data_IF_876043498196
#
_entry.id   IF_876043498196
#
_cell.length_a   1.000
_cell.length_b   1.000
_cell.length_c   1.000
_cell.angle_alpha   90.00
_cell.angle_beta   90.00
_cell.angle_gamma   90.00
#
_symmetry.space_group_name_H-M   'P 1'
#
loop_
_entity.id
_entity.type
_entity.pdbx_description
1 polymer ?
#
# COMPACT_ATOMS: atom_id res chain seq x y z
N UNK A 1 -8.73 47.42 8.58
CA UNK A 1 -7.98 47.66 7.53
C UNK A 1 -6.78 46.80 7.98
N UNK A 2 -5.63 47.14 8.97
CA UNK A 2 -4.76 47.26 9.40
C UNK A 2 -4.36 45.38 10.18
N UNK A 3 -5.62 44.98 11.27
CA UNK A 3 -5.73 43.25 11.27
C UNK A 3 -6.14 42.66 10.24
N UNK A 4 -6.53 43.22 9.12
CA UNK A 4 -7.02 42.27 8.27
C UNK A 4 -6.47 41.81 7.05
N UNK A 5 -5.33 42.77 6.79
CA UNK A 5 -3.64 42.43 6.09
C UNK A 5 -2.33 41.38 7.28
N UNK A 6 -2.74 41.99 8.21
CA UNK A 6 -1.63 40.79 9.05
C UNK A 6 -2.66 39.34 9.39
N UNK A 7 -3.70 39.54 9.16
CA UNK A 7 -4.26 37.81 9.37
C UNK A 7 -4.06 37.30 8.12
N UNK A 8 -4.67 38.14 7.02
CA UNK A 8 -4.53 37.63 5.43
C UNK A 8 -2.93 37.04 4.99
N UNK A 9 -1.64 38.13 5.56
CA UNK A 9 -0.58 38.07 5.38
C UNK A 9 -0.02 36.57 6.30
N UNK A 10 -0.29 36.63 7.98
CA UNK A 10 -0.51 35.43 8.71
C UNK A 10 -0.95 34.23 8.13
N UNK A 11 -1.57 34.12 7.96
CA UNK A 11 -2.51 32.66 6.87
C UNK A 11 -1.67 32.56 5.50
N UNK A 12 -1.51 33.37 4.43
CA UNK A 12 -0.71 33.13 3.42
C UNK A 12 0.64 32.95 3.80
N UNK A 13 1.49 33.17 4.35
CA UNK A 13 2.69 32.81 4.87
C UNK A 13 2.58 31.06 5.64
N UNK A 14 1.54 30.95 6.26
CA UNK A 14 1.49 29.52 7.31
C UNK A 14 0.79 28.41 5.77
N UNK A 15 0.03 29.13 4.85
CA UNK A 15 -0.05 28.48 3.60
C UNK A 15 1.08 28.13 2.60
N UNK A 16 1.44 29.01 2.42
CA UNK A 16 2.82 29.07 1.76
C UNK A 16 3.94 28.33 2.61
N UNK A 17 4.44 28.41 3.80
CA UNK A 17 5.29 26.98 4.13
C UNK A 17 4.44 26.02 4.55
N UNK A 18 3.15 25.66 4.66
CA UNK A 18 2.83 24.18 4.32
C UNK A 18 2.94 23.67 3.16
N UNK A 19 2.95 24.37 1.90
CA UNK A 19 2.90 24.24 0.49
C UNK A 19 4.22 23.66 0.06
N UNK A 20 5.44 24.07 1.00
CA UNK A 20 6.99 24.03 0.97
C UNK A 20 6.97 22.83 1.49
N UNK A 21 6.69 23.11 2.70
CA UNK A 21 6.71 21.35 3.46
C UNK A 21 6.52 20.50 3.46
N UNK A 22 5.47 20.49 2.71
CA UNK A 22 4.40 19.46 1.73
C UNK A 22 4.77 18.69 0.52
N UNK A 23 5.50 19.83 0.05
CA UNK A 23 5.97 19.88 -1.85
C UNK A 23 7.43 19.03 -1.18
N UNK A 24 8.11 19.52 -0.33
CA UNK A 24 9.70 18.84 -0.05
C UNK A 24 9.67 17.42 0.43
N UNK A 25 8.85 17.01 1.81
CA UNK A 25 8.49 16.03 2.35
C UNK A 25 7.95 14.76 1.17
N UNK A 26 7.33 14.94 0.06
CA UNK A 26 6.53 14.43 -0.74
C UNK A 26 7.21 14.03 -1.90
N UNK A 27 8.17 15.16 -2.52
CA UNK A 27 9.32 15.10 -3.57
C UNK A 27 10.42 14.01 -3.30
N UNK A 28 10.49 14.07 -1.78
CA UNK A 28 11.65 12.98 -1.32
C UNK A 28 11.43 11.48 -0.96
N UNK A 29 9.96 11.38 -0.15
CA UNK A 29 9.28 10.30 0.06
C UNK A 29 9.08 9.50 -1.26
N UNK A 30 8.05 10.19 -1.99
CA UNK A 30 7.47 9.18 -2.84
C UNK A 30 8.29 8.50 -4.06
N UNK A 31 9.67 9.43 -4.50
CA UNK A 31 11.24 8.44 -5.63
C UNK A 31 11.40 7.80 -4.65
N UNK A 32 11.51 7.97 -3.08
CA UNK A 32 12.08 6.99 -2.39
C UNK A 32 11.34 5.53 -2.27
N UNK A 33 10.02 5.71 -2.06
CA UNK A 33 9.17 4.25 -2.00
C UNK A 33 9.07 3.72 -3.45
N UNK A 34 8.67 4.71 -4.23
CA UNK A 34 8.43 4.12 -6.00
C UNK A 34 9.96 3.26 -6.23
N UNK A 35 11.15 4.17 -5.55
CA UNK A 35 12.36 3.46 -6.08
C UNK A 35 12.82 2.20 -5.35
N UNK A 36 12.08 2.27 -3.95
CA UNK A 36 12.42 0.99 -3.36
C UNK A 36 11.73 -0.36 -3.56
N UNK A 37 10.72 -0.01 -3.97
CA UNK A 37 9.41 -1.02 -4.31
C UNK A 37 10.02 -1.62 -5.88
N UNK A 38 9.87 -0.38 -6.31
CA UNK A 38 10.54 -0.96 -8.03
C UNK A 38 11.87 -1.51 -7.88
N UNK A 39 12.73 -1.48 -6.84
CA UNK A 39 13.97 -1.99 -6.77
C UNK A 39 13.64 -3.13 -6.45
N UNK A 40 12.98 -3.79 -5.55
CA UNK A 40 13.02 -4.85 -5.22
C UNK A 40 12.15 -6.04 -5.93
N UNK A 41 11.08 -5.19 -7.10
CA UNK A 41 10.37 -5.80 -8.61
C UNK A 41 11.61 -6.12 -9.10
N UNK A 42 12.13 -5.40 -9.50
CA UNK A 42 13.67 -5.70 -10.70
C UNK A 42 14.56 -6.49 -10.28
N UNK A 43 14.66 -6.92 -9.06
CA UNK A 43 15.67 -7.54 -8.57
C UNK A 43 15.00 -9.12 -9.02
N UNK A 44 13.26 -9.29 -8.37
CA UNK A 44 13.07 -10.24 -8.58
C UNK A 44 12.18 -10.55 -9.95
N UNK A 45 12.43 -9.41 -10.84
CA UNK A 45 11.91 -9.86 -12.49
C UNK A 45 13.81 -9.97 -13.01
N UNK A 46 14.62 -9.56 -12.43
CA UNK A 46 15.98 -10.14 -13.25
C UNK A 46 16.46 -11.39 -12.89
N UNK A 47 16.13 -11.66 -11.90
CA UNK A 47 16.42 -13.34 -11.06
C UNK A 47 15.16 -14.20 -11.94
N UNK A 48 14.32 -14.13 -12.27
CA UNK A 48 13.16 -14.64 -12.66
C UNK A 48 13.27 -14.86 -14.44
N UNK A 49 13.98 -14.20 -15.06
CA UNK A 49 14.60 -14.09 -16.21
C UNK A 49 16.14 -14.95 -16.38
N UNK A 50 16.80 -14.71 -15.41
CA UNK A 50 18.26 -15.57 -15.28
C UNK A 50 18.09 -16.82 -14.90
N UNK A 51 16.84 -17.24 -14.23
CA UNK A 51 16.45 -18.52 -14.16
C UNK A 51 15.62 -19.30 -15.47
N UNK A 52 15.38 -18.61 -16.48
CA UNK A 52 14.99 -18.78 -17.87
C UNK A 52 15.99 -19.70 -18.40
N UNK A 53 17.20 -19.08 -18.44
CA UNK A 53 18.51 -19.48 -19.24
C UNK A 53 19.23 -20.34 -18.52
N UNK A 54 19.47 -21.04 -17.12
CA UNK A 54 20.34 -21.48 -16.50
C UNK A 54 19.77 -22.79 -16.38
N UNK A 55 20.58 -23.81 -17.70
CA UNK A 55 20.50 -25.55 -17.82
C UNK A 55 20.44 -25.99 -16.79
N UNK A 56 20.48 -25.50 -15.23
CA UNK A 56 20.94 -26.33 -14.10
C UNK A 56 19.90 -25.71 -13.23
N UNK A 57 18.74 -26.12 -13.02
CA UNK A 57 17.70 -25.73 -11.69
C UNK A 57 18.48 -25.49 -10.24
N UNK A 58 19.07 -24.52 -9.99
CA UNK A 58 18.89 -24.34 -8.21
C UNK A 58 17.63 -24.15 -7.85
N UNK A 59 17.29 -25.12 -6.81
CA UNK A 59 16.16 -25.86 -6.42
C UNK A 59 15.76 -24.53 -4.82
N UNK A 60 16.86 -24.61 -4.06
CA UNK A 60 16.63 -24.10 -2.99
C UNK A 60 16.18 -22.08 -3.49
N UNK A 61 17.45 -22.22 -4.43
CA UNK A 61 17.45 -20.59 -5.03
C UNK A 61 16.00 -19.99 -5.59
N UNK A 62 15.50 -21.13 -6.25
CA UNK A 62 14.01 -20.69 -6.91
C UNK A 62 12.93 -20.91 -5.86
N UNK A 63 12.87 -22.14 -4.44
CA UNK A 63 11.94 -21.59 -3.73
C UNK A 63 12.19 -20.28 -2.65
N UNK A 64 13.65 -19.72 -2.06
CA UNK A 64 13.45 -18.39 -1.76
C UNK A 64 13.02 -17.59 -2.80
N UNK A 65 12.90 -17.36 -4.10
CA UNK A 65 12.76 -16.22 -4.91
C UNK A 65 10.81 -16.31 -5.31
N UNK A 66 10.21 -17.73 -4.76
CA UNK A 66 9.30 -17.57 -5.31
C UNK A 66 8.17 -17.03 -3.55
N UNK A 67 8.93 -17.43 -2.41
CA UNK A 67 8.56 -16.59 -0.71
C UNK A 67 8.80 -15.51 -0.94
N UNK A 68 9.63 -14.90 -1.59
CA UNK A 68 9.94 -13.53 -2.05
C UNK A 68 9.11 -12.75 -2.82
N UNK A 69 8.92 -13.50 -3.92
CA UNK A 69 7.83 -12.78 -4.64
C UNK A 69 5.96 -13.10 -4.11
N UNK A 70 5.90 -13.73 -2.98
CA UNK A 70 4.83 -14.02 -2.42
C UNK A 70 4.57 -12.91 -1.00
N UNK A 71 5.55 -12.55 -0.88
CA UNK A 71 5.75 -11.26 -0.20
C UNK A 71 6.02 -10.12 -0.51
N UNK A 72 6.15 -10.07 -1.39
CA UNK A 72 6.51 -8.40 -2.58
C UNK A 72 5.95 -7.48 -1.65
N UNK A 73 3.97 -8.08 -1.87
CA UNK A 73 3.36 -6.68 -1.71
C UNK A 73 3.13 -6.49 0.28
N UNK A 74 3.59 -7.06 0.62
CA UNK A 74 3.59 -7.22 2.00
C UNK A 74 5.07 -5.96 2.20
N UNK A 75 5.84 -6.29 1.59
CA UNK A 75 7.26 -5.57 1.48
C UNK A 75 6.82 -3.91 1.34
N UNK A 76 6.16 -3.59 -0.28
CA UNK A 76 6.03 -2.63 -0.35
C UNK A 76 4.86 -1.67 0.38
N UNK A 77 3.71 -2.55 1.22
CA UNK A 77 2.79 -2.19 1.82
C UNK A 77 3.90 -1.70 3.66
N UNK A 78 4.65 -2.36 3.75
CA UNK A 78 5.65 -1.99 5.13
C UNK A 78 6.47 -0.76 4.40
N UNK A 79 6.96 -0.70 3.29
CA UNK A 79 7.66 0.83 3.03
C UNK A 79 6.88 2.17 3.06
N UNK A 80 5.50 1.58 2.34
CA UNK A 80 4.82 2.94 2.10
C UNK A 80 3.89 3.54 3.35
N UNK A 81 3.45 2.74 4.31
CA UNK A 81 3.72 2.83 5.86
C UNK A 81 4.55 3.07 6.67
N UNK A 82 5.59 2.69 6.82
CA UNK A 82 6.85 3.54 7.19
C UNK A 82 7.30 4.99 6.70
N UNK A 83 7.28 4.89 5.09
CA UNK A 83 7.27 6.09 4.81
C UNK A 83 6.50 7.35 5.57
N UNK A 84 5.20 6.54 5.35
CA UNK A 84 4.11 7.41 6.11
C UNK A 84 4.02 8.10 7.40
N UNK A 85 4.35 7.05 8.39
CA UNK A 85 4.57 7.41 9.49
C UNK A 85 5.65 8.69 9.75
N UNK A 86 6.85 8.38 9.01
CA UNK A 86 7.70 9.35 8.79
C UNK A 86 7.54 10.65 8.99
N UNK A 87 6.49 10.53 7.61
CA UNK A 87 6.08 12.09 7.01
C UNK A 87 5.44 12.30 8.14
N UNK A 88 4.21 11.74 8.80
CA UNK A 88 3.45 12.19 9.53
C UNK A 88 4.08 13.05 10.68
N UNK A 89 4.82 12.35 11.12
CA UNK A 89 6.01 12.92 12.45
C UNK A 89 6.96 13.98 11.88
N UNK A 90 7.24 14.44 10.51
CA UNK A 90 8.02 15.13 9.98
C UNK A 90 6.88 16.98 9.69
N UNK A 91 6.13 16.54 9.46
CA UNK A 91 5.04 16.99 9.20
C UNK A 91 5.02 18.09 10.49
N UNK A 92 4.01 17.45 11.71
CA UNK A 92 4.09 18.32 12.78
C UNK A 92 5.13 18.90 12.99
N UNK A 93 6.27 18.55 13.07
CA UNK A 93 7.27 18.98 13.61
C UNK A 93 8.11 20.41 12.60
N UNK A 94 8.06 19.98 11.60
CA UNK A 94 8.09 21.31 10.09
C UNK A 94 7.25 22.64 10.66
N UNK A 95 6.08 22.10 10.64
CA UNK A 95 4.87 23.18 11.01
C UNK A 95 5.54 23.93 12.35
N UNK A 96 5.45 23.46 13.56
CA UNK A 96 5.57 23.87 14.31
C UNK A 96 6.91 24.78 14.82
N UNK A 97 8.18 24.52 14.16
CA UNK A 97 9.04 25.08 13.67
C UNK A 97 9.11 26.56 12.58
N UNK A 98 7.88 26.20 11.80
CA UNK A 98 7.16 27.26 11.42
C UNK A 98 6.54 28.77 11.40
N UNK A 99 5.58 28.31 11.74
CA UNK A 99 4.14 28.71 12.07
C UNK A 99 4.31 29.26 13.81
N UNK A 100 4.94 28.00 15.18
CA UNK A 100 4.10 27.66 16.11
C UNK A 100 3.17 26.55 16.27
N UNK A 101 2.55 26.79 17.32
CA UNK A 101 1.60 25.73 18.34
C UNK A 101 0.02 26.10 17.16
N UNK A 102 0.06 24.88 16.58
CA UNK A 102 -1.45 25.30 16.51
C UNK A 102 -3.03 24.50 17.41
N UNK A 103 -3.43 24.68 16.98
CA UNK A 103 -4.82 24.99 17.25
C UNK A 103 -5.42 23.61 17.87
N UNK A 104 -5.69 22.48 19.39
CA UNK A 104 -6.10 21.01 19.14
C UNK A 104 -6.38 20.88 17.93
N UNK A 105 -7.88 21.38 18.48
CA UNK A 105 -8.89 21.16 17.13
C UNK A 105 -8.11 20.76 15.72
N UNK A 106 -7.70 21.71 14.78
CA UNK A 106 -6.33 21.22 13.64
C UNK A 106 -5.72 19.78 13.84
N UNK A 107 -4.99 19.80 14.84
CA UNK A 107 -4.18 18.41 15.34
C UNK A 107 -5.36 17.31 14.78
N UNK A 108 -6.47 17.46 15.60
CA UNK A 108 -7.56 16.18 15.47
C UNK A 108 -8.27 15.86 13.89
N UNK A 109 -8.46 17.35 13.11
CA UNK A 109 -8.54 17.25 11.87
C UNK A 109 -7.83 16.09 11.02
N UNK A 110 -6.08 17.05 11.17
CA UNK A 110 -4.86 16.48 10.58
C UNK A 110 -4.80 14.92 10.83
N UNK A 111 -4.73 14.42 12.02
CA UNK A 111 -4.88 13.06 13.11
C UNK A 111 -5.80 11.84 11.79
N UNK A 112 -6.84 12.86 11.90
CA UNK A 112 -8.14 12.10 10.96
C UNK A 112 -7.76 11.74 9.26
N UNK A 113 -7.36 12.84 9.10
CA UNK A 113 -6.77 12.88 7.49
C UNK A 113 -5.59 12.08 7.47
N UNK A 114 -4.60 12.13 8.32
CA UNK A 114 -3.33 11.31 8.48
C UNK A 114 -3.73 9.55 8.52
N UNK A 115 -5.32 9.32 9.23
CA UNK A 115 -5.05 7.75 9.75
C UNK A 115 -6.16 7.41 8.33
N UNK A 116 -6.86 8.02 7.67
CA UNK A 116 -7.41 7.77 6.58
C UNK A 116 -6.40 7.39 5.44
N UNK A 117 -5.20 8.42 5.30
CA UNK A 117 -4.32 8.40 4.12
C UNK A 117 -3.07 7.41 4.23
N UNK A 118 -3.19 6.74 5.81
CA UNK A 118 -1.83 6.07 6.10
C UNK A 118 -2.81 4.48 5.99
N UNK A 119 -3.96 4.64 5.97
CA UNK A 119 -4.96 3.26 5.56
C UNK A 119 -4.95 2.30 4.01
N UNK A 120 -5.01 3.87 3.38
CA UNK A 120 -4.48 3.91 1.66
C UNK A 120 -3.30 3.18 1.98
N UNK A 121 -2.32 4.22 1.98
CA UNK A 121 -0.47 3.96 2.17
C UNK A 121 -0.28 2.76 2.32
N UNK A 122 -0.84 1.89 3.30
CA UNK A 122 -0.65 0.61 3.94
C UNK A 122 -1.84 -0.46 3.14
N UNK A 123 -3.00 -0.67 2.35
CA UNK A 123 -3.57 -1.19 2.09
C UNK A 123 -3.77 -1.60 0.55
N UNK A 124 -3.64 -0.08 -0.40
CA UNK A 124 -3.70 -0.56 -2.09
C UNK A 124 -2.31 -1.12 -2.86
N UNK A 125 -0.96 -0.66 -1.66
CA UNK A 125 0.43 -1.13 -2.71
C UNK A 125 0.17 -2.25 -2.53
N UNK A 126 -0.56 -3.13 -1.00
CA UNK A 126 -0.63 -4.32 -1.00
C UNK A 126 -1.56 -4.96 -1.89
N UNK A 127 -2.44 -4.94 -2.10
CA UNK A 127 -2.87 -5.50 -3.09
C UNK A 127 -2.75 -5.29 -4.66
N UNK A 128 -2.71 -4.19 -5.13
CA UNK A 128 -1.78 -3.86 -6.00
C UNK A 128 -0.57 -4.56 -6.65
N UNK A 129 0.60 -4.95 -5.91
CA UNK A 129 1.82 -5.18 -6.02
C UNK A 129 1.43 -6.50 -5.73
N UNK A 130 0.70 -7.35 -4.84
CA UNK A 130 0.58 -8.51 -4.50
C UNK A 130 -0.23 -9.11 -5.90
N UNK A 131 -1.27 -8.50 -6.43
CA UNK A 131 -1.63 -8.74 -7.66
C UNK A 131 -0.78 -9.50 -8.87
N UNK A 132 -0.23 -7.68 -8.78
CA UNK A 132 0.99 -7.63 -10.41
C UNK A 132 1.94 -9.03 -9.97
N UNK A 133 2.73 -9.29 -8.66
CA UNK A 133 3.40 -10.56 -8.59
C UNK A 133 3.40 -11.73 -8.96
N UNK A 134 1.75 -12.13 -8.48
CA UNK A 134 1.22 -13.44 -8.67
C UNK A 134 0.87 -13.65 -10.49
N UNK A 135 0.54 -12.32 -10.41
CA UNK A 135 -0.02 -12.61 -12.36
C UNK A 135 1.18 -12.06 -13.52
N UNK A 136 2.27 -11.55 -12.97
CA UNK A 136 3.25 -11.45 -13.93
C UNK A 136 4.81 -11.86 -13.46
N UNK A 137 4.70 -11.93 -12.73
CA UNK A 137 6.33 -12.77 -11.66
C UNK A 137 6.34 -13.68 -11.15
N UNK A 138 5.14 -14.60 -10.60
CA UNK A 138 4.85 -16.22 -10.69
C UNK A 138 4.97 -16.61 -10.75
N UNK A 139 4.37 -16.98 -12.21
CA UNK A 139 3.99 -17.39 -13.28
C UNK A 139 5.94 -18.13 -13.91
N UNK A 140 6.39 -17.01 -14.14
CA UNK A 140 7.60 -17.13 -14.62
C UNK A 140 8.87 -18.21 -13.84
N UNK A 141 8.59 -17.71 -12.26
CA UNK A 141 9.02 -18.74 -11.06
C UNK A 141 8.39 -20.21 -10.99
N UNK A 142 7.36 -20.44 -11.64
CA UNK A 142 7.04 -21.74 -11.28
C UNK A 142 6.96 -22.60 -12.62
N UNK A 143 7.53 -21.87 -13.55
CA UNK A 143 7.78 -22.88 -15.13
C UNK A 143 8.98 -24.00 -14.88
N UNK A 144 9.90 -23.21 -14.30
CA UNK A 144 11.14 -24.25 -14.16
C UNK A 144 11.23 -25.07 -12.61
N UNK A 145 9.97 -24.75 -11.13
CA UNK A 145 9.89 -25.25 -10.22
C UNK A 145 9.78 -26.24 -10.34
N UNK A 146 9.85 -27.56 -9.27
CA UNK A 146 9.40 -28.66 -8.61
C UNK A 146 8.78 -28.44 -7.57
N UNK A 147 6.98 -28.10 -7.82
CA UNK A 147 6.01 -28.05 -7.03
C UNK A 147 6.05 -29.06 -5.63
N UNK A 148 6.81 -30.10 -5.92
CA UNK A 148 6.66 -30.43 -4.79
C UNK A 148 7.74 -30.02 -3.40
N UNK A 149 8.25 -29.08 -3.59
CA UNK A 149 9.31 -28.29 -2.29
C UNK A 149 8.77 -26.83 -2.33
N UNK A 150 7.68 -26.76 -2.85
CA UNK A 150 6.72 -25.52 -2.41
C UNK A 150 6.05 -25.89 -0.97
N UNK A 151 6.39 -24.64 -0.16
CA UNK A 151 5.70 -24.79 1.13
C UNK A 151 4.47 -24.12 1.24
N UNK A 152 3.79 -25.27 1.38
CA UNK A 152 2.25 -24.52 1.61
C UNK A 152 1.85 -23.25 2.27
N UNK A 153 2.15 -23.25 3.69
CA UNK A 153 2.38 -22.20 4.44
C UNK A 153 2.81 -20.64 3.87
N UNK A 154 3.47 -20.89 3.11
CA UNK A 154 3.17 -19.27 2.01
C UNK A 154 2.37 -18.96 1.52
N UNK A 155 1.32 -19.67 1.47
CA UNK A 155 -0.10 -19.58 0.51
C UNK A 155 -0.83 -18.74 1.93
N UNK A 156 -0.86 -20.16 2.66
CA UNK A 156 -1.93 -19.47 3.60
C UNK A 156 -1.45 -18.21 4.62
N UNK A 157 -0.11 -18.18 4.82
CA UNK A 157 0.27 -16.48 5.20
C UNK A 157 -0.23 -15.72 4.51
N UNK A 158 -0.51 -15.54 3.56
CA UNK A 158 -0.67 -14.03 2.23
C UNK A 158 -1.98 -14.04 1.75
N UNK A 159 -3.31 -15.25 1.90
CA UNK A 159 -4.24 -15.42 1.98
C UNK A 159 -4.52 -15.02 3.74
N UNK A 160 -4.14 -15.00 4.84
CA UNK A 160 -4.15 -14.50 6.05
C UNK A 160 -4.02 -13.02 5.86
N UNK A 161 -2.92 -12.63 5.03
CA UNK A 161 -2.34 -11.50 5.09
C UNK A 161 -3.40 -10.41 4.39
N UNK A 162 -4.08 -10.90 3.31
CA UNK A 162 -5.02 -10.25 2.35
C UNK A 162 -5.73 -9.55 2.89
N UNK A 163 -6.33 -10.51 4.33
CA UNK A 163 -7.49 -10.35 4.93
C UNK A 163 -7.68 -9.39 5.90
N UNK A 164 -6.59 -8.99 6.56
CA UNK A 164 -5.89 -7.83 7.64
C UNK A 164 -5.55 -6.54 6.26
N UNK A 165 -5.22 -6.86 5.26
CA UNK A 165 -5.40 -5.35 4.35
C UNK A 165 -6.44 -5.29 4.12
N UNK A 166 -7.62 -6.13 3.43
CA UNK A 166 -8.95 -5.89 3.18
C UNK A 166 -9.54 -5.53 4.37
N UNK A 167 -9.36 -5.28 5.42
CA UNK A 167 -9.82 -4.60 6.53
C UNK A 167 -9.31 -3.52 7.06
N UNK A 168 -8.18 -3.17 6.78
CA UNK A 168 -7.50 -2.09 6.51
C UNK A 168 -8.27 -0.63 5.32
N UNK A 169 -8.82 -1.97 4.14
CA UNK A 169 -9.01 -1.19 3.48
C UNK A 169 -10.43 -0.69 3.17
N UNK A 170 -10.97 -1.49 3.92
CA UNK A 170 -12.46 -1.18 4.41
C UNK A 170 -12.98 -0.41 5.62
N UNK A 171 -11.51 -0.23 6.48
CA UNK A 171 -11.50 0.90 7.25
C UNK A 171 -12.23 2.57 6.64
N UNK A 172 -11.31 2.70 5.85
CA UNK A 172 -11.21 4.08 4.74
C UNK A 172 -12.28 4.39 4.25
N UNK A 173 -13.32 3.94 3.61
CA UNK A 173 -14.78 4.38 3.51
C UNK A 173 -15.89 4.41 4.91
N UNK A 174 -15.71 3.45 5.71
CA UNK A 174 -16.28 4.01 7.40
C UNK A 174 -15.71 5.07 7.74
N UNK A 175 -14.35 5.29 7.98
CA UNK A 175 -13.99 6.32 8.78
C UNK A 175 -13.91 7.91 8.16
N UNK A 176 -14.14 7.45 6.55
CA UNK A 176 -14.43 8.64 5.59
C UNK A 176 -15.85 9.11 5.55
N UNK A 177 -17.12 8.42 6.06
CA UNK A 177 -18.38 8.70 6.27
C UNK A 177 -18.65 9.34 7.78
N UNK A 178 -17.62 8.62 8.94
CA UNK A 178 -17.69 9.21 9.86
C UNK A 178 -17.27 10.39 10.07
N UNK A 179 -16.40 10.74 9.51
CA UNK A 179 -15.30 12.23 9.36
C UNK A 179 -16.67 12.98 8.41
N UNK A 180 -17.18 12.94 7.84
CA UNK A 180 -18.13 13.66 6.91
C UNK A 180 -19.57 13.88 7.52
N UNK A 181 -20.23 13.20 8.45
CA UNK A 181 -21.17 12.95 9.58
C UNK A 181 -20.29 13.97 10.65
N UNK A 182 -19.55 14.48 10.87
CA UNK A 182 -18.83 15.54 12.32
C UNK A 182 -18.77 16.75 11.14
N UNK A 183 -18.84 16.71 10.06
CA UNK A 183 -18.06 17.59 8.61
C UNK A 183 -19.37 18.28 8.33
N UNK A 184 -20.33 19.53 9.10
CA UNK A 184 -21.40 19.89 8.02
C UNK A 184 -20.63 20.13 7.00
N UNK A 185 -20.75 19.17 5.44
CA UNK A 185 -20.46 19.81 4.10
C UNK A 185 -21.09 20.13 3.59
N UNK A 186 -21.29 21.32 3.36
CA UNK A 186 -22.80 21.95 2.53
C UNK A 186 -22.35 21.49 0.92
N UNK A 187 -21.58 20.95 0.03
CA UNK A 187 -20.98 20.71 -0.67
C UNK A 187 -21.48 19.43 -1.58
N UNK A 188 -22.55 18.90 -2.13
CA UNK A 188 -23.55 18.28 -2.21
C UNK A 188 -22.89 17.36 -3.40
N UNK A 189 -21.43 18.19 -4.48
CA UNK A 189 -20.97 17.61 -5.23
C UNK A 189 -20.24 17.20 -4.85
N UNK A 190 -19.42 17.91 -3.77
CA UNK A 190 -17.73 16.69 -3.44
C UNK A 190 -18.45 15.51 -2.33
N UNK A 191 -19.70 15.30 -1.91
CA UNK A 191 -20.26 14.17 -1.18
C UNK A 191 -20.21 13.41 -2.63
N UNK A 192 -20.97 13.40 -3.47
CA UNK A 192 -21.10 12.64 -4.66
C UNK A 192 -19.83 12.19 -4.90
N UNK A 193 -18.86 13.11 -5.49
CA UNK A 193 -17.78 12.62 -5.73
C UNK A 193 -16.92 11.36 -4.82
N UNK A 194 -17.09 12.05 -3.52
CA UNK A 194 -16.20 11.24 -2.47
C UNK A 194 -17.39 9.61 -2.21
N UNK A 195 -18.76 9.71 -2.40
CA UNK A 195 -19.23 8.33 -2.49
C UNK A 195 -18.78 7.65 -3.30
N UNK A 196 -18.66 8.46 -4.94
CA UNK A 196 -18.71 7.31 -6.01
C UNK A 196 -17.29 7.13 -6.13
N UNK A 197 -16.20 7.32 -5.84
CA UNK A 197 -15.02 7.36 -5.48
C UNK A 197 -14.57 6.17 -4.67
N UNK A 198 -15.26 6.69 -3.45
CA UNK A 198 -15.27 5.41 -2.33
C UNK A 198 -15.93 3.97 -2.56
N UNK A 199 -16.92 3.98 -2.92
CA UNK A 199 -17.46 2.72 -3.20
C UNK A 199 -16.85 2.21 -4.71
N UNK A 200 -16.05 2.67 -6.11
CA UNK A 200 -15.44 2.39 -6.76
C UNK A 200 -14.13 1.42 -6.19
N UNK A 201 -13.33 2.47 -4.66
CA UNK A 201 -12.37 1.63 -4.60
C UNK A 201 -12.65 0.91 -3.99
N UNK A 202 -13.56 0.46 -2.93
CA UNK A 202 -14.21 -0.59 -2.13
C UNK A 202 -14.40 -1.89 -2.98
N UNK A 203 -15.17 -1.62 -4.16
CA UNK A 203 -15.48 -2.81 -4.71
C UNK A 203 -14.36 -3.31 -5.43
N UNK A 204 -13.35 -2.46 -6.17
CA UNK A 204 -11.86 -3.03 -6.97
C UNK A 204 -11.07 -3.49 -6.11
N UNK A 205 -10.86 -3.47 -4.57
CA UNK A 205 -10.08 -3.96 -3.76
C UNK A 205 -10.82 -5.20 -3.36
N UNK A 206 -12.09 -5.32 -3.53
CA UNK A 206 -12.77 -6.63 -2.80
C UNK A 206 -12.64 -7.54 -3.96
N UNK A 207 -12.33 -7.11 -5.60
CA UNK A 207 -12.63 -7.96 -6.59
C UNK A 207 -10.87 -8.66 -6.76
N UNK A 208 -10.04 -7.22 -6.19
CA UNK A 208 -8.64 -7.99 -6.56
C UNK A 208 -8.68 -8.73 -5.35
N UNK A 209 -9.02 -8.97 -4.00
CA UNK A 209 -9.27 -9.89 -2.50
C UNK A 209 -9.69 -11.09 -3.38
N UNK A 210 -10.92 -10.99 -3.74
CA UNK A 210 -11.46 -12.14 -4.33
C UNK A 210 -10.40 -13.17 -5.62
N UNK A 211 -10.04 -12.35 -6.37
CA UNK A 211 -9.29 -12.98 -7.40
C UNK A 211 -8.08 -13.66 -6.66
N UNK A 212 -7.45 -12.45 -5.94
CA UNK A 212 -6.41 -12.96 -5.23
C UNK A 212 -6.59 -14.34 -3.94
N UNK A 213 -7.72 -14.78 -3.48
CA UNK A 213 -8.08 -15.70 -2.64
C UNK A 213 -8.07 -17.27 -3.69
N UNK A 214 -8.87 -16.87 -5.15
CA UNK A 214 -9.25 -18.24 -5.89
C UNK A 214 -7.94 -18.58 -6.72
N UNK A 215 -6.96 -17.90 -6.66
CA UNK A 215 -5.64 -17.88 -6.91
C UNK A 215 -5.02 -19.23 -6.33
N UNK A 216 -4.47 -18.57 -4.89
CA UNK A 216 -4.29 -18.93 -3.89
C UNK A 216 -4.69 -20.47 -3.61
N UNK A 217 -5.95 -20.97 -3.66
CA UNK A 217 -6.82 -22.22 -3.72
C UNK A 217 -6.26 -23.02 -4.51
N UNK A 218 -6.33 -22.45 -5.95
CA UNK A 218 -5.78 -23.46 -7.28
C UNK A 218 -4.40 -23.71 -6.97
N UNK A 219 -3.99 -22.99 -6.70
CA UNK A 219 -2.06 -23.24 -6.41
C UNK A 219 -1.96 -23.95 -4.96
N UNK A 220 -2.30 -23.53 -4.33
CA UNK A 220 -2.38 -24.77 -2.92
C UNK A 220 -3.14 -26.06 -3.72
N UNK A 221 -4.30 -26.73 -4.00
CA UNK A 221 -4.74 -27.60 -4.77
C UNK A 221 -3.26 -28.49 -4.96
N UNK A 222 -2.95 -27.45 -6.54
CA UNK A 222 -2.29 -27.86 -7.34
C UNK A 222 -0.48 -28.69 -6.73
N UNK A 223 -0.01 -28.37 -5.44
CA UNK A 223 0.88 -28.37 -5.01
C UNK A 223 0.56 -29.57 -3.92
N UNK A 224 -0.69 -29.72 -3.29
CA UNK A 224 -1.35 -30.83 -3.03
C UNK A 224 -1.30 -32.26 -3.74
N UNK A 225 -1.92 -31.95 -5.05
CA UNK A 225 -1.87 -32.85 -6.32
C UNK A 225 -0.39 -33.60 -6.41
N UNK A 226 0.30 -32.50 -6.63
CA UNK A 226 1.31 -32.88 -7.19
C UNK A 226 2.15 -34.13 -5.96
N UNK A 227 2.26 -33.43 -4.64
CA UNK A 227 2.76 -34.37 -3.43
C UNK A 227 1.64 -35.74 -3.52
N UNK A 228 0.76 -35.89 -3.75
CA UNK A 228 0.09 -36.79 -3.76
C UNK A 228 0.15 -37.83 -4.60
N UNK A 229 0.36 -37.35 -6.26
CA UNK A 229 0.86 -38.18 -7.31
C UNK A 229 1.91 -39.39 -6.73
N UNK A 230 1.48 -40.59 -7.23
CA UNK A 230 2.65 -42.10 -7.11
C UNK A 230 3.98 -41.21 -8.32
N UNK A 231 4.68 -41.88 -7.72
CA UNK A 231 6.08 -41.96 -8.30
C UNK A 231 6.01 -42.87 -9.83
#
# INVERSE_FOLDING_TARGET
FHNQKHIIEHLKNSQDAFWNIQSTINLIAYPTGLGLVGWLTWQLLRSAADSKISSKPDLEKNVRMQKRCLRLGHYAALICTAEWIIAGIAYPISMHYAIGTLPVTAYIHFLGSLLLCGLIAASYPFFGVTYFSLHSIYPRLIQNSDFTQLAPDSYQQLKRLSWVYLIMAFLVPMLSIASLAMINLDDKIAIGILTVAGTLGAVSIFRIFQTLQADLDALEELSRRVQNSPP
#
